data_IF_238487316599
#
_entry.id   IF_238487316599
#
_cell.length_a   1.000
_cell.length_b   1.000
_cell.length_c   1.000
_cell.angle_alpha   90.00
_cell.angle_beta   90.00
_cell.angle_gamma   90.00
#
_symmetry.space_group_name_H-M   'P 1'
#
loop_
_entity.id
_entity.type
_entity.pdbx_description
1 polymer ?
#
# COMPACT_ATOMS: atom_id res chain seq x y z
N UNK A 1 -16.30 8.75 -12.82
CA UNK A 1 -16.75 9.69 -12.10
C UNK A 1 -18.02 10.29 -12.24
N UNK A 2 -19.02 10.32 -13.07
CA UNK A 2 -20.18 11.43 -13.04
C UNK A 2 -19.57 12.79 -13.04
N UNK A 3 -18.03 13.01 -13.72
CA UNK A 3 -18.17 14.88 -13.55
C UNK A 3 -18.22 14.77 -15.34
N UNK A 4 -18.74 16.22 -15.10
CA UNK A 4 -18.62 17.09 -16.82
C UNK A 4 -17.76 16.68 -17.66
N UNK A 5 -17.47 17.69 -18.69
CA UNK A 5 -15.86 17.58 -19.39
C UNK A 5 -15.79 18.54 -18.88
N UNK A 6 -14.30 19.23 -18.74
CA UNK A 6 -13.97 20.33 -18.08
C UNK A 6 -14.02 20.40 -16.81
N UNK A 7 -14.79 19.15 -15.54
CA UNK A 7 -14.49 19.60 -13.96
C UNK A 7 -13.59 18.97 -13.47
N UNK A 8 -12.00 17.98 -14.25
CA UNK A 8 -11.47 17.33 -14.39
C UNK A 8 -10.16 17.35 -15.01
N UNK A 9 -9.03 18.20 -14.09
CA UNK A 9 -7.97 18.45 -15.08
C UNK A 9 -6.65 16.87 -14.63
N UNK A 10 -6.53 16.61 -15.89
CA UNK A 10 -5.85 15.43 -15.76
C UNK A 10 -4.14 15.01 -16.14
N UNK A 11 -3.36 14.46 -15.12
CA UNK A 11 -2.37 14.51 -15.77
C UNK A 11 -1.73 12.65 -15.26
N UNK A 12 -1.45 12.38 -16.45
CA UNK A 12 -0.59 10.72 -16.58
C UNK A 12 0.36 10.38 -16.77
N UNK A 13 1.18 9.75 -16.19
CA UNK A 13 2.43 8.81 -16.15
C UNK A 13 2.34 8.04 -15.69
N UNK A 14 3.22 6.63 -16.38
CA UNK A 14 3.69 5.39 -15.70
C UNK A 14 4.33 5.37 -14.62
N UNK A 15 3.05 4.33 -13.75
CA UNK A 15 3.40 4.75 -12.05
C UNK A 15 3.16 5.67 -10.74
N UNK A 16 2.28 7.18 -11.81
CA UNK A 16 1.80 7.79 -10.99
C UNK A 16 2.91 8.80 -10.00
N UNK A 17 4.15 8.63 -11.09
CA UNK A 17 5.16 9.32 -9.97
C UNK A 17 4.99 10.75 -10.28
N UNK A 18 5.27 11.81 -9.37
CA UNK A 18 5.90 12.82 -9.24
C UNK A 18 7.26 13.66 -8.57
N UNK A 19 8.06 13.27 -9.65
CA UNK A 19 9.41 13.68 -9.11
C UNK A 19 9.76 15.21 -9.26
N UNK A 20 10.96 15.75 -8.45
CA UNK A 20 11.13 16.67 -8.24
C UNK A 20 12.05 17.76 -9.47
N UNK A 21 12.32 16.63 -10.29
CA UNK A 21 12.92 17.28 -11.57
C UNK A 21 12.12 16.95 -12.68
N UNK A 22 11.04 16.21 -12.86
CA UNK A 22 9.74 16.12 -13.86
C UNK A 22 9.30 17.79 -13.97
N UNK A 23 9.90 18.25 -14.94
CA UNK A 23 9.29 19.56 -15.14
C UNK A 23 7.99 19.61 -15.95
N UNK A 24 7.50 18.61 -16.64
CA UNK A 24 6.70 18.31 -17.40
C UNK A 24 5.37 18.46 -15.94
N UNK A 25 5.45 17.01 -15.51
CA UNK A 25 4.86 17.35 -14.25
C UNK A 25 4.27 18.13 -13.41
N UNK A 26 5.63 19.13 -13.09
CA UNK A 26 5.24 19.85 -12.12
C UNK A 26 5.08 21.39 -12.46
N UNK A 27 4.91 21.54 -14.36
CA UNK A 27 4.18 22.52 -14.94
C UNK A 27 2.86 22.24 -15.11
N UNK A 28 2.43 21.12 -14.91
CA UNK A 28 0.65 20.65 -15.22
C UNK A 28 0.13 21.26 -13.65
N UNK A 29 1.34 20.36 -12.59
CA UNK A 29 0.66 21.54 -11.05
C UNK A 29 0.77 22.47 -11.13
N UNK A 30 1.60 23.24 -11.29
CA UNK A 30 1.58 24.99 -11.04
C UNK A 30 0.46 25.39 -11.78
N UNK A 31 0.23 24.85 -13.49
CA UNK A 31 -0.60 25.45 -13.53
C UNK A 31 -2.30 25.13 -12.76
N UNK A 32 -2.29 23.99 -12.34
CA UNK A 32 -3.41 24.04 -11.76
C UNK A 32 -3.58 24.70 -10.47
N UNK A 33 -2.68 24.87 -9.54
CA UNK A 33 -2.55 25.63 -8.59
C UNK A 33 -2.82 27.13 -8.73
N UNK A 34 -1.52 27.66 -9.50
CA UNK A 34 -1.79 28.71 -9.64
C UNK A 34 -3.03 29.91 -10.35
N UNK A 35 -3.21 28.70 -11.85
CA UNK A 35 -3.58 29.38 -12.80
C UNK A 35 -5.36 29.05 -12.95
N UNK A 36 -5.82 27.91 -12.35
CA UNK A 36 -7.12 27.04 -12.15
C UNK A 36 -7.21 27.11 -10.83
N UNK A 37 -6.66 27.54 -9.82
CA UNK A 37 -6.70 27.58 -8.39
C UNK A 37 -7.74 26.55 -8.12
N UNK A 38 -7.37 25.12 -8.20
CA UNK A 38 -7.81 24.09 -8.00
C UNK A 38 -7.75 23.65 -6.46
N UNK A 39 -8.72 23.44 -5.68
CA UNK A 39 -8.68 23.01 -4.27
C UNK A 39 -8.22 21.50 -3.76
N UNK A 40 -8.80 20.78 -4.74
CA UNK A 40 -7.97 19.16 -5.04
C UNK A 40 -7.13 19.00 -6.06
N UNK A 41 -5.83 17.83 -5.19
CA UNK A 41 -5.35 17.48 -6.12
C UNK A 41 -5.08 15.83 -5.48
N UNK A 42 -5.58 15.16 -6.58
CA UNK A 42 -5.54 13.69 -6.37
C UNK A 42 -4.56 12.58 -6.95
N UNK A 43 -3.67 12.58 -5.99
CA UNK A 43 -2.33 11.58 -6.53
C UNK A 43 -3.21 9.88 -6.46
N UNK A 44 -3.23 9.22 -7.79
CA UNK A 44 -4.22 8.40 -7.73
C UNK A 44 -3.13 6.90 -8.64
N UNK A 45 -2.66 6.51 -7.82
CA UNK A 45 -2.19 4.97 -8.31
C UNK A 45 -3.68 3.58 -8.44
N UNK A 46 -2.75 2.56 -9.00
CA UNK A 46 -3.99 1.55 -8.63
C UNK A 46 -3.23 0.00 -8.64
N UNK A 47 -3.98 -0.75 -8.17
CA UNK A 47 -3.59 -2.34 -7.60
C UNK A 47 -3.32 -2.66 -9.40
N UNK A 48 -2.43 -3.58 -8.86
CA UNK A 48 -2.05 -4.19 -10.35
C UNK A 48 -1.05 -3.99 -11.38
N UNK A 49 -0.63 -2.57 -10.81
CA UNK A 49 0.41 -1.63 -11.58
C UNK A 49 1.59 -2.44 -12.08
N UNK A 50 2.01 -2.94 -13.53
CA UNK A 50 2.84 -3.29 -14.48
C UNK A 50 4.02 -2.71 -14.03
N UNK A 51 4.24 -1.38 -14.17
CA UNK A 51 5.22 -0.46 -14.06
C UNK A 51 6.06 -1.01 -12.19
N UNK A 52 4.76 -0.97 -11.42
CA UNK A 52 5.10 -1.12 -9.58
C UNK A 52 5.78 -2.52 -10.07
N UNK A 53 5.68 -4.03 -10.26
CA UNK A 53 6.03 -4.67 -10.98
C UNK A 53 6.98 -5.09 -11.51
N UNK A 54 7.45 -4.68 -12.48
CA UNK A 54 8.45 -4.79 -13.32
C UNK A 54 9.49 -4.12 -12.54
N UNK A 55 9.39 -3.20 -11.63
CA UNK A 55 10.37 -2.06 -10.66
C UNK A 55 11.08 -3.50 -9.66
N UNK A 56 10.09 -4.17 -8.86
CA UNK A 56 10.60 -5.20 -8.19
C UNK A 56 10.92 -6.50 -8.67
N UNK A 57 10.28 -7.13 -9.75
CA UNK A 57 10.78 -8.26 -10.51
C UNK A 57 12.53 -7.92 -11.30
N UNK A 58 12.80 -6.71 -11.49
CA UNK A 58 13.59 -6.50 -12.19
C UNK A 58 14.15 -6.97 -13.55
N UNK A 59 13.02 -6.30 -14.15
CA UNK A 59 12.56 -6.96 -15.83
C UNK A 59 13.70 -6.02 -16.20
N UNK A 60 14.14 -5.82 -17.40
CA UNK A 60 15.03 -5.23 -18.55
C UNK A 60 13.58 -4.55 -19.54
N UNK A 61 13.14 -3.62 -19.60
CA UNK A 61 12.55 -3.47 -20.61
C UNK A 61 13.14 -1.82 -21.07
N UNK A 62 14.53 -1.66 -21.12
CA UNK A 62 15.09 -0.37 -21.62
C UNK A 62 15.15 0.78 -20.87
N UNK A 63 14.75 2.18 -21.71
CA UNK A 63 14.27 3.75 -21.21
C UNK A 63 14.00 3.71 -19.97
N UNK A 64 12.60 2.92 -19.99
CA UNK A 64 11.50 3.08 -18.83
C UNK A 64 12.50 2.39 -17.43
N UNK A 65 13.37 1.29 -17.29
CA UNK A 65 14.21 1.29 -16.07
C UNK A 65 14.53 2.43 -15.67
N UNK A 66 14.73 3.45 -15.92
CA UNK A 66 15.61 4.61 -15.22
C UNK A 66 14.65 5.51 -14.54
N UNK A 67 13.10 5.32 -15.36
CA UNK A 67 12.15 5.53 -14.60
C UNK A 67 11.63 5.42 -13.45
N UNK A 68 11.72 3.76 -13.70
CA UNK A 68 10.95 2.84 -12.08
C UNK A 68 12.34 2.63 -10.78
N UNK A 69 13.43 3.01 -11.47
CA UNK A 69 14.61 3.22 -10.33
C UNK A 69 13.72 3.93 -9.05
N UNK A 70 12.93 4.95 -9.62
CA UNK A 70 11.92 5.96 -8.22
C UNK A 70 11.30 5.01 -7.67
N UNK A 71 10.30 3.94 -8.13
CA UNK A 71 9.60 2.98 -7.73
C UNK A 71 10.80 1.68 -6.83
N UNK A 72 11.82 1.53 -7.26
CA UNK A 72 12.77 0.91 -6.31
C UNK A 72 13.49 1.23 -5.05
N UNK A 73 13.56 2.37 -5.36
CA UNK A 73 13.82 3.55 -4.42
C UNK A 73 12.78 3.26 -2.73
N UNK A 74 11.52 3.43 -2.97
CA UNK A 74 10.27 2.81 -2.54
C UNK A 74 10.48 1.97 -1.54
N UNK A 75 10.53 0.93 -2.63
CA UNK A 75 10.62 -0.55 -2.32
C UNK A 75 11.80 -0.60 -1.57
N UNK A 76 12.90 0.52 -1.59
CA UNK A 76 14.43 -0.43 -0.73
C UNK A 76 14.26 0.66 0.55
N UNK A 77 13.38 1.64 0.55
CA UNK A 77 12.74 2.74 1.72
C UNK A 77 11.63 1.87 2.72
N UNK A 78 11.05 0.99 2.23
CA UNK A 78 10.10 0.62 2.98
C UNK A 78 10.39 -1.24 3.06
N UNK A 79 11.74 -1.70 2.89
CA UNK A 79 11.91 -3.07 2.58
C UNK A 79 11.36 -4.03 3.79
N UNK A 80 11.92 -3.48 5.33
CA UNK A 80 11.15 -3.98 6.03
C UNK A 80 9.74 -4.23 6.33
N UNK A 81 8.75 -3.14 6.08
CA UNK A 81 7.64 -2.98 6.00
C UNK A 81 7.15 -4.77 5.17
N UNK A 82 7.39 -4.10 4.12
CA UNK A 82 7.02 -5.23 3.02
C UNK A 82 7.60 -6.57 2.79
N UNK A 83 8.95 -6.76 3.39
CA UNK A 83 9.48 -8.12 4.16
C UNK A 83 8.66 -8.96 5.25
N UNK A 84 7.98 -7.90 6.40
CA UNK A 84 6.98 -8.62 7.09
C UNK A 84 5.50 -9.41 6.44
N UNK A 85 5.27 -8.85 5.58
CA UNK A 85 4.01 -9.03 4.84
C UNK A 85 3.85 -10.17 4.00
N UNK A 86 2.40 -10.87 4.04
CA UNK A 86 2.72 -12.37 2.95
C UNK A 86 2.67 -11.83 1.67
N UNK A 87 3.59 -12.77 0.83
CA UNK A 87 3.81 -12.76 -0.63
C UNK A 87 2.01 -11.49 -1.08
N UNK A 88 1.29 -11.95 -1.25
CA UNK A 88 0.50 -12.08 -1.96
C UNK A 88 -0.09 -10.25 -2.24
N UNK A 89 0.30 -9.69 -0.84
CA UNK A 89 -0.11 -8.45 -0.19
C UNK A 89 1.29 -7.54 -0.50
N UNK A 90 2.18 -7.95 -1.22
CA UNK A 90 3.51 -6.91 -1.07
C UNK A 90 3.40 -5.61 -2.07
N UNK A 91 3.04 -6.52 -3.38
CA UNK A 91 2.99 -5.27 -4.85
C UNK A 91 1.68 -4.12 -4.73
N UNK A 92 0.47 -4.98 -3.78
CA UNK A 92 -0.73 -4.14 -3.41
C UNK A 92 -0.13 -2.85 -2.61
N UNK A 93 1.02 -3.44 -1.43
CA UNK A 93 0.84 -2.91 -0.66
C UNK A 93 2.20 -1.32 -1.19
N UNK A 94 2.96 -2.17 -2.06
CA UNK A 94 4.00 -1.27 -2.87
C UNK A 94 2.80 0.04 -4.00
N UNK A 95 2.05 -0.23 -4.17
CA UNK A 95 0.93 1.08 -5.20
C UNK A 95 0.72 1.35 -3.73
N UNK A 96 0.17 1.27 -2.76
CA UNK A 96 0.07 2.40 -1.62
C UNK A 96 0.79 3.36 -1.30
N UNK A 97 2.13 2.40 -0.86
CA UNK A 97 3.46 3.31 -0.64
C UNK A 97 3.76 4.45 -1.61
N UNK A 98 3.67 3.72 -2.98
CA UNK A 98 4.13 4.52 -4.13
C UNK A 98 3.22 5.95 -3.98
N UNK A 99 1.78 6.08 -4.10
CA UNK A 99 1.29 6.81 -3.60
C UNK A 99 1.45 7.73 -2.60
N UNK A 100 1.23 7.59 -1.42
CA UNK A 100 2.26 7.93 -0.03
C UNK A 100 3.38 8.43 -0.49
N UNK A 101 4.20 8.43 -1.08
CA UNK A 101 5.43 9.17 -1.45
C UNK A 101 5.62 10.22 -2.98
N UNK A 102 4.31 9.61 -3.18
CA UNK A 102 4.03 10.74 -4.47
C UNK A 102 3.19 12.16 -3.53
N UNK A 103 2.33 11.93 -2.70
CA UNK A 103 2.06 12.66 -1.80
C UNK A 103 2.97 13.92 -1.18
N UNK A 104 3.75 12.98 -0.35
CA UNK A 104 5.15 13.72 0.46
C UNK A 104 5.49 14.03 -0.74
N UNK A 105 6.31 14.00 -1.85
CA UNK A 105 7.06 14.56 -2.78
C UNK A 105 6.07 15.81 -3.85
N UNK A 106 5.20 15.55 -3.59
CA UNK A 106 4.36 16.77 -4.09
C UNK A 106 3.86 17.99 -3.58
N UNK A 107 3.86 17.30 -1.92
CA UNK A 107 3.75 18.61 -1.02
C UNK A 107 4.96 19.61 -0.29
N UNK A 108 6.28 18.70 -0.70
CA UNK A 108 7.34 19.09 -0.87
C UNK A 108 7.90 20.17 -1.97
N UNK A 109 7.03 19.57 -2.63
CA UNK A 109 7.28 20.94 -4.23
C UNK A 109 7.15 22.16 -3.84
N UNK A 110 8.33 23.08 -4.16
CA UNK A 110 7.83 24.76 -3.98
C UNK A 110 6.59 25.52 -4.43
N UNK A 111 5.96 24.50 -5.32
CA UNK A 111 4.39 25.04 -5.78
C UNK A 111 4.01 25.22 -4.63
N UNK A 112 3.38 23.88 -3.83
CA UNK A 112 2.43 23.20 -3.04
C UNK A 112 3.24 24.44 -1.53
N UNK A 113 4.64 24.05 -1.40
CA UNK A 113 5.18 24.74 -0.46
C UNK A 113 4.62 26.57 -0.47
N UNK A 114 4.79 27.35 -1.86
CA UNK A 114 4.38 28.75 -1.65
C UNK A 114 3.52 28.81 -1.93
N UNK A 115 2.09 27.59 -2.21
CA UNK A 115 0.82 28.16 -2.10
C UNK A 115 -0.12 28.03 -0.85
N UNK A 116 0.86 26.95 0.01
CA UNK A 116 0.21 26.83 1.32
C UNK A 116 0.98 28.46 2.37
N UNK A 117 1.98 28.49 1.73
CA UNK A 117 2.40 29.73 2.61
C UNK A 117 2.04 30.99 2.24
N UNK A 118 0.74 31.35 0.84
CA UNK A 118 0.28 32.25 0.90
C UNK A 118 -1.04 32.11 1.24
N UNK A 119 -1.53 31.08 2.07
CA UNK A 119 -2.88 31.10 2.22
C UNK A 119 -4.15 30.26 1.37
N UNK A 120 -3.46 29.74 -0.31
CA UNK A 120 -4.83 29.61 -0.58
C UNK A 120 -4.80 27.98 -0.03
N UNK A 121 -5.89 27.75 -0.26
CA UNK A 121 -7.05 26.24 0.24
C UNK A 121 -6.65 25.58 -0.79
N UNK A 122 -5.45 24.78 -1.11
CA UNK A 122 -5.16 23.35 -1.67
C UNK A 122 -4.71 22.23 -0.85
N UNK A 123 -5.48 21.20 -1.32
CA UNK A 123 -5.15 19.58 -0.53
C UNK A 123 -4.90 18.62 -1.30
N UNK A 124 -3.66 17.91 -0.94
CA UNK A 124 -3.21 16.61 -1.42
C UNK A 124 -3.85 15.58 -0.99
N UNK A 125 -4.89 14.47 -1.79
CA UNK A 125 -4.85 13.00 -1.42
C UNK A 125 -4.77 12.21 -2.31
N UNK A 126 -3.93 11.02 -1.26
CA UNK A 126 -3.50 9.97 -2.14
C UNK A 126 -5.17 9.22 -2.45
N UNK A 127 -5.26 8.20 -3.12
CA UNK A 127 -5.70 7.62 -3.48
C UNK A 127 -5.31 6.08 -4.15
N UNK A 128 -5.87 4.76 -4.14
CA UNK A 128 -5.48 4.00 -4.41
C UNK A 128 -6.98 3.20 -5.54
N UNK A 129 -6.54 2.86 -6.83
CA UNK A 129 -7.67 2.23 -7.31
C UNK A 129 -7.98 1.16 -7.84
N UNK A 130 -8.99 0.17 -7.66
CA UNK A 130 -8.78 -1.42 -7.97
C UNK A 130 -9.47 -1.46 -9.48
N UNK A 131 -8.73 -1.85 -10.48
CA UNK A 131 -9.18 -2.00 -11.44
C UNK A 131 -9.97 -3.17 -11.63
N UNK A 132 -9.78 -4.39 -10.53
CA UNK A 132 -10.70 -5.54 -10.42
C UNK A 132 -12.18 -4.97 -10.25
N UNK A 133 -11.95 -4.14 -9.53
CA UNK A 133 -13.49 -3.94 -8.63
C UNK A 133 -14.06 -2.55 -9.30
N UNK A 134 -13.48 -1.42 -9.70
CA UNK A 134 -13.85 -0.19 -9.88
C UNK A 134 -13.78 0.72 -9.22
N UNK A 135 -13.46 0.51 -8.07
CA UNK A 135 -13.26 1.45 -6.83
C UNK A 135 -12.28 1.86 -6.52
N UNK A 136 -12.29 3.27 -5.89
CA UNK A 136 -11.34 3.97 -5.16
C UNK A 136 -11.41 3.98 -3.52
N UNK A 137 -9.82 3.94 -3.25
CA UNK A 137 -9.96 3.88 -1.66
C UNK A 137 -9.09 4.77 -1.21
N UNK A 138 -9.18 5.59 -0.52
CA UNK A 138 -8.62 6.95 0.20
C UNK A 138 -7.80 5.99 1.59
N UNK A 139 -6.41 6.38 1.41
CA UNK A 139 -5.44 6.08 1.81
C UNK A 139 -4.98 6.54 3.06
N UNK A 140 -6.36 7.55 3.54
CA UNK A 140 -5.98 8.36 4.77
C UNK A 140 -4.76 9.29 4.59
N UNK A 141 -4.04 9.69 3.70
CA UNK A 141 -3.20 10.87 3.54
C UNK A 141 -3.50 11.95 2.53
N UNK A 142 -4.89 12.56 3.29
CA UNK A 142 -4.92 14.03 2.73
C UNK A 142 -3.67 14.87 3.54
N UNK A 143 -3.56 16.28 2.92
CA UNK A 143 -2.73 17.20 3.03
C UNK A 143 -3.29 18.27 2.97
N UNK A 144 -3.36 19.22 3.88
CA UNK A 144 -3.94 20.61 3.71
C UNK A 144 -2.61 21.83 3.72
N UNK A 145 -1.65 21.02 4.57
CA UNK A 145 -0.31 22.11 5.06
C UNK A 145 0.68 21.32 5.29
N UNK A 146 1.50 21.81 5.57
CA UNK A 146 3.27 21.53 5.55
C UNK A 146 2.94 19.93 6.98
N UNK A 147 2.75 20.65 7.96
CA UNK A 147 2.43 19.60 8.72
C UNK A 147 1.56 18.68 8.86
N UNK A 148 0.44 19.04 8.17
CA UNK A 148 -0.77 17.77 8.08
C UNK A 148 0.05 16.79 7.12
N UNK A 149 0.91 17.36 6.07
CA UNK A 149 1.75 16.02 5.56
C UNK A 149 2.45 15.14 6.28
N UNK A 150 3.03 15.89 6.50
CA UNK A 150 4.20 14.96 7.68
C UNK A 150 3.39 13.71 8.75
N UNK A 151 2.83 14.56 9.93
CA UNK A 151 1.37 13.46 10.42
C UNK A 151 0.42 12.58 10.27
N UNK A 152 0.33 12.76 8.80
CA UNK A 152 -0.37 11.85 7.52
C UNK A 152 -0.18 11.17 7.44
N UNK A 153 1.25 10.84 6.24
CA UNK A 153 1.95 9.78 6.11
C UNK A 153 2.40 9.00 7.40
N UNK A 154 2.84 9.63 8.50
CA UNK A 154 3.45 8.67 9.71
C UNK A 154 2.18 7.92 10.38
N UNK A 155 1.24 8.70 10.69
CA UNK A 155 0.09 7.76 10.73
C UNK A 155 -0.49 6.47 9.60
N UNK A 156 -0.44 7.06 8.55
CA UNK A 156 -0.72 5.58 7.59
C UNK A 156 0.25 4.56 7.25
N UNK A 157 1.48 4.84 7.22
CA UNK A 157 2.35 3.70 7.64
C UNK A 157 2.44 3.35 8.51
N UNK A 158 2.30 3.73 10.01
CA UNK A 158 1.85 3.04 11.02
C UNK A 158 0.90 2.24 11.24
N UNK A 159 -0.26 2.85 10.52
CA UNK A 159 -1.20 2.34 10.55
C UNK A 159 -1.30 0.56 9.74
N UNK A 160 -0.30 1.00 8.65
CA UNK A 160 0.02 -0.57 7.42
C UNK A 160 0.94 -1.31 8.50
N UNK A 161 1.71 -1.04 9.01
CA UNK A 161 2.39 -1.48 10.39
C UNK A 161 1.11 -2.49 11.30
N UNK A 162 0.43 -1.59 11.69
CA UNK A 162 -0.05 -2.31 12.96
C UNK A 162 -1.10 -3.52 12.51
N UNK A 163 -1.60 -2.99 10.97
CA UNK A 163 -2.38 -4.18 10.24
C UNK A 163 -1.60 -5.56 10.41
N UNK A 164 -0.27 -5.30 9.66
CA UNK A 164 0.29 -6.59 9.67
C UNK A 164 0.86 -7.44 10.95
N UNK A 165 0.84 -6.58 12.00
CA UNK A 165 1.53 -7.12 13.09
C UNK A 165 -0.19 -8.13 14.01
N UNK A 166 -1.07 -7.32 13.58
CA UNK A 166 -2.33 -7.72 13.52
C UNK A 166 -2.89 -9.43 13.00
N UNK A 167 -2.45 -9.29 11.96
CA UNK A 167 -3.10 -10.47 10.70
C UNK A 167 -1.65 -11.89 11.46
N UNK A 168 -0.55 -11.18 11.65
CA UNK A 168 0.29 -12.25 11.98
C UNK A 168 0.13 -12.71 13.19
N UNK A 169 -0.46 -11.69 14.20
CA UNK A 169 -0.93 -12.83 15.62
C UNK A 169 -2.08 -13.34 15.38
N UNK A 170 -2.84 -13.04 14.45
CA UNK A 170 -4.40 -13.92 14.16
C UNK A 170 -3.62 -15.44 13.66
N UNK A 171 -2.81 -15.06 12.50
CA UNK A 171 -2.21 -16.42 11.49
C UNK A 171 -1.61 -17.61 12.87
N UNK A 172 -0.45 -16.92 13.85
CA UNK A 172 0.07 -17.91 14.93
C UNK A 172 -1.04 -18.40 16.41
N UNK A 173 -1.92 -17.62 16.12
CA UNK A 173 -2.61 -18.13 17.40
C UNK A 173 -3.62 -18.69 16.58
N UNK A 174 -4.30 -18.76 15.24
CA UNK A 174 -5.21 -20.27 14.63
C UNK A 174 -3.64 -21.35 14.03
N UNK A 175 -2.53 -21.13 13.92
CA UNK A 175 -1.34 -22.17 14.10
C UNK A 175 -1.55 -22.98 15.08
N UNK A 176 -1.69 -22.52 16.23
CA UNK A 176 -1.15 -22.94 18.05
C UNK A 176 -2.44 -23.92 18.00
N UNK A 177 -4.10 -22.75 17.97
CA UNK A 177 -4.97 -23.54 18.17
C UNK A 177 -5.22 -25.09 17.44
N UNK A 178 -4.60 -25.27 15.85
CA UNK A 178 -4.73 -26.24 15.31
C UNK A 178 -3.67 -27.46 15.75
N UNK A 179 -2.57 -27.14 16.12
CA UNK A 179 -1.81 -27.75 16.72
C UNK A 179 -2.63 -28.96 17.97
N UNK A 180 -2.56 -27.87 19.31
CA UNK A 180 -3.36 -28.40 19.95
C UNK A 180 -4.34 -29.22 19.61
N UNK A 181 -5.16 -29.13 19.07
CA UNK A 181 -6.37 -29.73 17.90
C UNK A 181 -5.74 -30.90 18.06
N UNK A 182 -5.35 -30.95 16.92
CA UNK A 182 -4.44 -31.74 16.14
C UNK A 182 -3.53 -33.16 17.40
N UNK A 183 -3.02 -32.49 18.37
CA UNK A 183 -2.12 -33.05 19.37
C UNK A 183 -3.32 -34.09 20.39
N UNK A 184 -4.81 -33.27 20.12
CA UNK A 184 -5.96 -33.45 21.53
C UNK A 184 -6.12 -35.11 20.53
N UNK A 185 -6.76 -34.62 19.72
CA UNK A 185 -7.12 -36.24 18.55
C UNK A 185 -6.40 -37.13 19.12
N UNK A 186 -4.91 -36.43 18.36
CA UNK A 186 -3.73 -38.31 18.40
C UNK A 186 -3.89 -38.33 19.71
N UNK A 187 -3.68 -38.03 20.65
CA UNK A 187 -3.60 -38.27 22.03
C UNK A 187 -5.28 -39.58 22.42
N UNK A 188 -5.99 -38.88 21.79
CA UNK A 188 -7.36 -39.44 21.99
C UNK A 188 -7.63 -40.94 21.06
N UNK A 189 -7.21 -41.00 20.57
CA UNK A 189 -6.82 -42.25 19.14
C UNK A 189 -5.63 -43.41 20.08
N UNK A 190 -4.80 -42.85 20.29
CA UNK A 190 -4.01 -43.43 21.13
C UNK A 190 -4.75 -44.15 22.36
N UNK A 191 -5.27 -43.14 23.59
CA UNK A 191 -6.02 -44.11 24.74
C UNK A 191 -6.88 -45.08 23.90
N UNK A 192 -7.66 -44.91 22.83
CA UNK A 192 -8.71 -46.07 22.21
C UNK A 192 -7.77 -46.98 21.48
N UNK A 193 -7.21 -46.71 21.11
CA UNK A 193 -5.75 -48.11 20.57
C UNK A 193 -5.67 -48.94 22.30
N UNK A 194 -5.17 -48.51 22.89
CA UNK A 194 -4.52 -49.08 24.11
C UNK A 194 -6.01 -49.87 25.16
N UNK A 195 -7.07 -48.93 24.70
CA UNK A 195 -8.15 -49.66 25.35
C UNK A 195 -8.50 -50.84 24.68
N UNK A 196 -8.71 -50.72 23.25
CA UNK A 196 -8.73 -51.85 22.34
C UNK A 196 -7.75 -53.16 22.76
N UNK A 197 -6.69 -52.91 22.95
CA UNK A 197 -5.54 -54.15 23.09
C UNK A 197 -5.78 -54.08 24.68
N UNK A 198 -5.59 -53.59 25.57
CA UNK A 198 -6.25 -54.33 26.85
C UNK A 198 -7.38 -55.31 26.88
N UNK A 199 -8.98 -55.41 26.18
CA UNK A 199 -9.97 -55.87 25.85
C UNK A 199 -9.20 -57.19 25.23
N UNK A 200 -8.44 -56.90 24.08
CA UNK A 200 -8.16 -58.23 23.43
C UNK A 200 -7.72 -59.00 23.84
N UNK A 201 -6.89 -58.44 25.37
CA UNK A 201 -5.88 -59.70 26.45
C UNK A 201 -6.94 -60.47 27.23
N UNK A 202 -8.05 -59.78 27.42
CA UNK A 202 -8.62 -60.47 28.61
C UNK A 202 -9.52 -61.39 27.70
N UNK A 203 -9.78 -61.17 26.59
CA UNK A 203 -10.47 -62.95 25.31
C UNK A 203 -9.84 -63.77 25.47
N UNK A 204 -8.24 -63.81 25.66
CA UNK A 204 -7.26 -65.11 25.20
C UNK A 204 -6.73 -65.30 26.50
N UNK A 205 -8.07 -66.14 27.81
CA UNK A 205 -7.84 -66.58 28.68
C UNK A 205 -9.29 -67.21 29.28
#
# INVERSE_FOLDING_TARGET
TGLEPGELFVHRNVANLVIHTDLNCLSVVQYAVDVLEVEHIIICGHYGCGGVQAAVENTELGLIDNWLLHIRDIWFKHSSLLGEMPQERRLDTLCELNVMEQVYNLGHSTIMQSAWKRGQKVSIHGWAYGIHDGLLRNLEVTATNRETLEQRLQAAIHHMLDAVFEQRTIVVATAITQAIRHEAIANKAQRAVEAVQRATRHVQL
#
